data_IF_953431769447
#
_entry.id   IF_953431769447
#
_cell.length_a   1.000
_cell.length_b   1.000
_cell.length_c   1.000
_cell.angle_alpha   90.00
_cell.angle_beta   90.00
_cell.angle_gamma   90.00
#
_symmetry.space_group_name_H-M   'P 1'
#
loop_
_entity.id
_entity.type
_entity.pdbx_description
1 polymer ?
#
# COMPACT_ATOMS: atom_id res chain seq x y z
N UNK A 1 19.20 -13.11 8.50
CA UNK A 1 18.68 -12.72 7.88
C UNK A 1 17.72 -12.60 8.70
N UNK A 2 17.18 -10.71 9.22
CA UNK A 2 16.55 -10.68 10.50
C UNK A 2 14.94 -10.97 9.88
N UNK A 3 14.67 -11.81 10.94
CA UNK A 3 13.18 -12.32 11.05
C UNK A 3 12.36 -10.99 11.28
N UNK A 4 11.26 -10.78 10.73
CA UNK A 4 10.29 -9.71 11.27
C UNK A 4 10.07 -9.91 13.00
N UNK A 5 10.63 -8.96 13.72
CA UNK A 5 10.23 -8.83 15.38
C UNK A 5 8.80 -9.05 15.45
N UNK A 6 8.58 -10.32 15.59
CA UNK A 6 7.44 -10.79 16.38
C UNK A 6 6.66 -10.43 17.65
N UNK A 7 7.69 -8.94 18.27
CA UNK A 7 6.77 -7.62 18.68
C UNK A 7 6.28 -6.88 18.90
N UNK A 8 6.38 -6.49 17.47
CA UNK A 8 5.39 -5.45 16.57
C UNK A 8 4.01 -5.82 16.61
N UNK A 9 3.06 -5.86 17.40
CA UNK A 9 1.95 -6.20 17.28
C UNK A 9 1.04 -5.17 15.86
N UNK A 10 0.78 -6.48 14.60
CA UNK A 10 0.03 -5.97 14.07
C UNK A 10 -1.17 -5.44 14.24
N UNK A 11 -0.91 -4.28 12.85
CA UNK A 11 -2.44 -3.16 13.12
C UNK A 11 -3.66 -4.40 13.49
N UNK A 12 -4.34 -3.97 14.69
CA UNK A 12 -6.05 -4.68 14.64
C UNK A 12 -6.72 -4.07 13.49
N UNK A 13 -6.92 -3.12 13.11
CA UNK A 13 -7.54 -2.86 11.67
C UNK A 13 -7.38 -4.00 10.62
N UNK A 14 -6.11 -4.47 10.59
CA UNK A 14 -5.87 -5.33 9.40
C UNK A 14 -6.03 -7.09 10.13
N UNK A 15 -6.23 -6.85 11.19
CA UNK A 15 -6.27 -8.30 12.00
C UNK A 15 -7.98 -8.75 12.48
N UNK A 16 -8.15 -8.23 13.72
CA UNK A 16 -9.35 -8.58 14.75
C UNK A 16 -10.77 -7.68 13.66
N UNK A 17 -10.59 -6.60 13.72
CA UNK A 17 -11.18 -5.43 12.87
C UNK A 17 -11.30 -5.67 10.92
N UNK A 18 -10.45 -6.64 10.54
CA UNK A 18 -10.48 -6.41 9.43
C UNK A 18 -11.77 -6.65 8.62
N UNK A 19 -12.94 -7.29 9.33
CA UNK A 19 -14.02 -7.66 8.74
C UNK A 19 -15.06 -6.05 8.70
N UNK A 20 -14.57 -5.42 9.44
CA UNK A 20 -15.20 -4.27 9.29
C UNK A 20 -14.62 -2.98 8.26
N UNK A 21 -13.66 -3.71 7.37
CA UNK A 21 -12.40 -3.05 6.39
C UNK A 21 -13.63 -2.08 4.99
N UNK A 22 -14.72 -3.48 4.63
CA UNK A 22 -15.67 -2.54 3.79
C UNK A 22 -16.18 -1.71 4.44
N UNK A 23 -16.36 -1.47 5.55
CA UNK A 23 -17.38 -0.21 5.99
C UNK A 23 -16.09 0.80 6.40
N UNK A 24 -15.25 0.61 6.64
CA UNK A 24 -14.09 1.70 6.83
C UNK A 24 -13.55 2.85 5.91
N UNK A 25 -13.17 1.50 4.48
CA UNK A 25 -13.01 2.33 3.60
C UNK A 25 -13.65 1.21 2.21
N UNK A 26 -14.12 1.94 1.36
CA UNK A 26 -14.91 1.85 0.28
C UNK A 26 -13.98 1.75 -1.09
N UNK A 27 -14.03 0.91 -2.08
CA UNK A 27 -13.37 0.93 -3.28
C UNK A 27 -13.83 2.52 -4.18
N UNK A 28 -14.78 2.73 -4.12
CA UNK A 28 -15.21 4.11 -4.37
C UNK A 28 -14.27 5.49 -4.36
N UNK A 29 -13.71 5.25 -2.51
CA UNK A 29 -13.04 6.55 -2.33
C UNK A 29 -12.10 6.32 -2.90
N UNK A 30 -11.24 4.88 -3.81
CA UNK A 30 -10.14 4.40 -4.23
C UNK A 30 -9.96 5.20 -6.23
N UNK A 31 -11.07 5.63 -6.44
CA UNK A 31 -11.44 5.52 -7.77
C UNK A 31 -10.55 6.67 -8.52
N UNK A 32 -10.34 7.85 -8.32
CA UNK A 32 -9.28 8.95 -8.93
C UNK A 32 -7.83 8.30 -8.82
N UNK A 33 -7.94 7.74 -7.68
CA UNK A 33 -6.40 7.28 -7.28
C UNK A 33 -6.16 6.44 -7.85
N UNK A 34 -6.62 5.31 -7.84
CA UNK A 34 -6.48 4.48 -9.17
C UNK A 34 -6.46 5.01 -10.45
N UNK A 35 -7.27 5.53 -11.10
CA UNK A 35 -7.17 5.99 -12.27
C UNK A 35 -5.95 6.94 -12.73
N UNK A 36 -5.56 7.22 -11.58
CA UNK A 36 -4.04 8.10 -11.62
C UNK A 36 -3.25 7.02 -12.33
N UNK A 37 -3.20 5.81 -10.78
CA UNK A 37 -1.89 4.81 -10.81
C UNK A 37 -2.16 4.12 -12.11
N UNK A 38 -3.63 3.66 -12.93
CA UNK A 38 -3.63 2.80 -13.91
C UNK A 38 -2.82 3.97 -15.28
N UNK A 39 -3.08 4.86 -15.03
CA UNK A 39 -2.65 5.81 -16.24
C UNK A 39 -0.57 5.67 -15.80
N UNK A 40 -0.34 5.97 -14.76
CA UNK A 40 1.07 5.84 -14.84
C UNK A 40 1.35 4.18 -15.01
N UNK A 41 1.08 3.18 -14.37
CA UNK A 41 1.32 2.23 -14.60
C UNK A 41 1.21 1.50 -15.95
N UNK A 42 0.41 1.62 -17.01
CA UNK A 42 0.24 1.50 -18.18
C UNK A 42 1.05 2.22 -19.26
N UNK A 43 1.66 3.44 -18.52
CA UNK A 43 3.15 3.91 -19.62
C UNK A 43 4.19 4.02 -18.72
N UNK A 44 4.34 3.09 -17.79
CA UNK A 44 5.60 2.83 -17.12
C UNK A 44 6.53 1.98 -17.88
N UNK A 45 6.31 0.63 -18.90
CA UNK A 45 7.01 0.16 -19.29
C UNK A 45 6.47 -0.07 -21.11
N UNK A 46 7.65 -0.84 -21.81
CA UNK A 46 7.09 -0.78 -23.35
C UNK A 46 7.77 -2.71 -23.32
N UNK A 47 7.14 -3.59 -23.75
CA UNK A 47 4.93 -2.75 -24.37
C UNK A 47 4.47 -2.83 -23.31
N UNK A 48 3.63 -1.68 -23.18
CA UNK A 48 2.62 -1.43 -22.42
C UNK A 48 1.73 -2.75 -21.34
N UNK A 49 1.81 -2.65 -19.88
CA UNK A 49 1.68 -4.27 -19.10
C UNK A 49 0.37 -4.81 -19.30
N UNK A 50 0.75 -5.80 -19.22
CA UNK A 50 -0.39 -6.88 -18.74
C UNK A 50 -0.95 -7.46 -17.79
N UNK A 51 0.32 -7.79 -17.06
CA UNK A 51 0.26 -8.22 -15.58
C UNK A 51 0.71 -7.34 -14.73
N UNK A 52 0.41 -7.53 -13.70
CA UNK A 52 0.62 -6.27 -12.57
C UNK A 52 0.49 -7.33 -11.29
N UNK A 53 1.54 -7.48 -10.43
CA UNK A 53 1.83 -7.59 -9.01
C UNK A 53 1.39 -6.42 -8.26
N UNK A 54 0.74 -6.93 -6.72
CA UNK A 54 0.39 -5.54 -6.16
C UNK A 54 0.78 -5.70 -5.05
N UNK A 55 1.66 -5.38 -4.27
CA UNK A 55 2.60 -6.04 -2.89
C UNK A 55 1.74 -5.42 -1.68
N UNK A 56 1.09 -5.75 -0.77
CA UNK A 56 0.36 -5.04 0.31
C UNK A 56 -0.81 -4.48 -0.39
N UNK A 57 -1.59 -5.27 -0.79
CA UNK A 57 -3.25 -5.27 -1.12
C UNK A 57 -3.91 -4.82 -0.28
N UNK A 58 -3.83 -5.03 0.63
CA UNK A 58 -4.64 -5.00 2.06
C UNK A 58 -6.41 -5.36 1.71
N UNK A 59 -7.55 -4.73 1.49
CA UNK A 59 -8.83 -5.38 1.36
C UNK A 59 -8.82 -5.20 -0.33
N UNK A 60 -8.15 -4.83 -1.12
CA UNK A 60 -8.33 -4.78 -2.82
C UNK A 60 -8.81 -3.57 -3.17
N UNK A 61 -8.82 -2.78 -2.48
CA UNK A 61 -9.59 -1.46 -3.28
C UNK A 61 -9.07 -1.23 -4.33
N UNK A 62 -7.81 -0.83 -4.35
CA UNK A 62 -7.08 -0.51 -5.50
C UNK A 62 -7.22 -1.46 -6.68
N UNK A 63 -6.67 -2.81 -6.78
CA UNK A 63 -7.04 -3.40 -7.44
C UNK A 63 -8.22 -3.41 -7.67
N UNK A 64 -9.72 -3.42 -7.22
CA UNK A 64 -10.93 -3.33 -8.00
C UNK A 64 -11.20 -2.60 -9.37
N UNK A 65 -10.39 -1.21 -9.24
CA UNK A 65 -10.27 -0.42 -10.38
C UNK A 65 -9.22 -1.06 -11.46
N UNK A 66 -8.16 -1.57 -10.61
CA UNK A 66 -7.27 -2.04 -11.98
C UNK A 66 -7.34 -3.13 -12.77
N UNK A 67 -7.89 -3.89 -12.09
CA UNK A 67 -7.89 -5.51 -12.57
C UNK A 67 -8.69 -5.80 -13.99
N UNK A 68 -9.60 -3.97 -14.09
CA UNK A 68 -10.32 -3.93 -15.79
C UNK A 68 -9.15 -3.94 -16.52
N UNK A 69 -8.05 -3.48 -16.19
CA UNK A 69 -7.13 -3.40 -17.29
C UNK A 69 -5.18 -4.15 -17.15
N UNK A 70 -5.79 -4.90 -16.12
CA UNK A 70 -4.87 -5.65 -15.31
C UNK A 70 -5.05 -7.03 -15.37
N UNK A 71 -4.23 -8.32 -15.90
CA UNK A 71 -4.28 -9.42 -15.04
C UNK A 71 -3.13 -9.61 -13.89
N UNK A 72 -3.97 -9.43 -12.29
CA UNK A 72 -3.58 -9.23 -11.13
C UNK A 72 -3.11 -10.12 -10.24
N UNK A 73 -2.04 -9.99 -9.90
CA UNK A 73 -1.56 -11.15 -8.13
C UNK A 73 -1.50 -9.94 -6.96
N UNK A 74 -2.22 -10.46 -6.18
CA UNK A 74 -2.59 -9.81 -4.77
C UNK A 74 -1.52 -10.19 -4.20
N UNK A 75 -0.55 -9.51 -3.29
CA UNK A 75 0.35 -10.00 -2.06
C UNK A 75 -0.16 -9.49 -0.74
N UNK A 76 -0.32 -10.09 0.28
CA UNK A 76 -0.51 -9.22 1.50
C UNK A 76 -0.61 -10.46 2.66
N UNK A 77 0.19 -9.75 3.77
CA UNK A 77 0.77 -10.31 5.26
C UNK A 77 -0.60 -10.93 5.68
N UNK A 78 -1.37 -10.18 5.47
CA UNK A 78 -2.86 -10.51 6.59
C UNK A 78 -3.85 -11.38 5.73
N UNK A 79 -3.94 -12.40 6.45
CA UNK A 79 -4.99 -13.64 5.76
C UNK A 79 -6.46 -12.99 5.66
N UNK A 80 -7.05 -12.21 6.80
CA UNK A 80 -8.22 -11.34 6.92
C UNK A 80 -7.96 -10.14 5.78
N UNK A 81 -7.64 -10.10 5.45
CA UNK A 81 -7.35 -8.29 4.65
C UNK A 81 -7.72 -9.51 3.22
N UNK A 82 -6.96 -10.43 2.76
CA UNK A 82 -7.04 -11.02 1.80
C UNK A 82 -8.35 -11.71 1.50
N UNK A 83 -9.16 -12.44 2.72
CA UNK A 83 -10.17 -12.49 2.54
C UNK A 83 -11.37 -11.73 2.36
N UNK A 84 -11.55 -10.50 2.89
CA UNK A 84 -12.00 -9.42 2.63
C UNK A 84 -11.92 -9.23 0.70
N UNK A 85 -10.18 -9.14 0.16
CA UNK A 85 -9.58 -8.80 -0.77
C UNK A 85 -10.83 -9.93 -2.17
N UNK A 86 -10.45 -10.76 -1.73
CA UNK A 86 -10.81 -12.27 -2.82
C UNK A 86 -12.42 -11.89 -2.28
N UNK A 87 -13.09 -11.52 -1.79
CA UNK A 87 -15.18 -11.31 -2.37
C UNK A 87 -15.08 -10.14 -2.75
N UNK A 88 -13.93 -9.18 -3.09
CA UNK A 88 -14.28 -7.97 -3.83
C UNK A 88 -13.60 -8.18 -5.04
N UNK A 89 -12.50 -8.84 -5.53
CA UNK A 89 -11.69 -9.38 -6.62
C UNK A 89 -11.27 -10.61 -6.67
N UNK A 90 -12.81 -11.88 -7.06
CA UNK A 90 -12.47 -13.21 -6.99
C UNK A 90 -12.13 -13.54 -7.81
N UNK A 91 -12.03 -12.67 -9.04
CA UNK A 91 -10.96 -12.90 -10.63
C UNK A 91 -9.56 -13.20 -10.01
N UNK A 92 -9.01 -12.04 -9.26
CA UNK A 92 -7.68 -11.97 -8.53
C UNK A 92 -6.84 -13.05 -8.00
N UNK A 93 -5.78 -13.77 -8.25
CA UNK A 93 -4.62 -14.39 -7.09
C UNK A 93 -4.61 -13.68 -6.07
N UNK A 94 -4.57 -14.52 -5.24
CA UNK A 94 -4.12 -14.14 -3.92
C UNK A 94 -3.02 -14.82 -3.24
N UNK A 95 -2.49 -14.38 -2.80
CA UNK A 95 -1.19 -14.85 -1.60
C UNK A 95 -0.95 -14.07 -0.54
N UNK A 96 -0.74 -15.33 0.63
CA UNK A 96 -0.37 -14.85 1.23
C UNK A 96 1.27 -14.49 1.80
N UNK A 97 1.82 -13.60 1.57
CA UNK A 97 3.14 -13.62 2.38
C UNK A 97 3.55 -11.80 2.72
N UNK A 98 4.83 -11.97 3.23
CA UNK A 98 5.66 -10.31 3.35
C UNK A 98 6.14 -10.23 2.20
N UNK A 99 5.82 -9.04 1.81
CA UNK A 99 6.71 -7.92 1.15
C UNK A 99 7.83 -7.72 0.80
N UNK A 100 8.05 -8.24 1.90
CA UNK A 100 9.80 -7.88 2.13
C UNK A 100 10.56 -9.49 1.42
N UNK A 101 9.67 -10.61 1.30
CA UNK A 101 10.47 -11.96 1.49
C UNK A 101 9.83 -12.65 0.25
N UNK A 102 8.67 -12.28 0.04
CA UNK A 102 8.03 -13.00 -1.22
C UNK A 102 8.67 -13.92 -2.38
N UNK A 103 8.50 -15.14 -2.94
CA UNK A 103 9.50 -15.05 -3.87
C UNK A 103 8.75 -16.20 -4.91
N UNK A 104 8.44 -15.07 -5.85
CA UNK A 104 6.73 -16.15 -7.04
C UNK A 104 7.19 -17.24 -7.45
N UNK A 105 8.65 -16.77 -7.64
CA UNK A 105 9.62 -17.58 -8.76
C UNK A 105 8.83 -17.32 -10.30
N UNK A 106 8.14 -16.79 -10.73
CA UNK A 106 8.26 -15.65 -11.90
C UNK A 106 8.23 -14.09 -11.77
N UNK A 107 7.91 -13.23 -12.71
CA UNK A 107 7.67 -11.90 -13.28
C UNK A 107 6.93 -11.38 -13.92
N UNK A 108 6.62 -10.06 -13.81
CA UNK A 108 5.52 -9.58 -13.90
C UNK A 108 5.69 -8.18 -15.16
N UNK A 109 5.01 -7.58 -15.92
CA UNK A 109 5.18 -6.42 -16.60
C UNK A 109 5.48 -5.19 -15.71
N UNK A 110 4.82 -5.23 -14.97
CA UNK A 110 4.91 -4.52 -13.61
C UNK A 110 4.52 -4.70 -12.27
N UNK A 111 5.09 -4.14 -11.21
CA UNK A 111 4.76 -4.21 -10.08
C UNK A 111 4.51 -2.70 -9.19
N UNK A 112 3.69 -2.89 -8.21
CA UNK A 112 3.08 -1.67 -7.71
C UNK A 112 2.87 -2.24 -6.26
N UNK A 113 2.98 -0.87 -5.29
CA UNK A 113 3.45 -1.10 -3.69
C UNK A 113 2.78 0.44 -3.09
N UNK A 114 1.54 0.43 -3.36
CA UNK A 114 0.96 1.40 -2.58
C UNK A 114 0.98 1.71 -0.98
N UNK A 115 0.17 2.37 -0.57
CA UNK A 115 0.36 2.56 1.28
C UNK A 115 0.73 1.67 2.22
N UNK A 116 0.77 0.38 1.68
CA UNK A 116 1.33 -0.72 2.39
C UNK A 116 3.25 -0.84 2.66
N UNK A 117 3.88 0.09 1.54
CA UNK A 117 4.87 0.64 1.58
C UNK A 117 5.58 1.27 3.03
N UNK A 118 4.27 2.15 3.68
CA UNK A 118 4.39 2.47 4.61
C UNK A 118 4.65 2.15 5.79
N UNK A 119 4.61 0.75 5.93
CA UNK A 119 5.09 -0.15 7.05
C UNK A 119 6.39 -0.16 7.32
N UNK A 120 7.26 -0.14 6.40
CA UNK A 120 8.67 -0.18 6.39
C UNK A 120 9.63 0.82 6.88
N UNK A 121 9.39 0.39 8.47
CA UNK A 121 9.94 1.76 9.50
C UNK A 121 11.51 1.96 9.30
N UNK A 122 12.05 0.55 8.68
CA UNK A 122 13.52 0.93 8.71
C UNK A 122 13.87 1.16 7.20
N UNK A 123 15.66 1.33 6.53
CA UNK A 123 16.23 1.60 5.44
C UNK A 123 16.50 0.41 5.07
N UNK A 124 16.49 -1.29 5.72
CA UNK A 124 16.42 -2.21 5.64
C UNK A 124 15.50 -2.94 4.85
N UNK A 125 14.19 -2.83 5.76
CA UNK A 125 12.79 -3.13 5.59
C UNK A 125 11.99 -2.52 3.74
N UNK A 126 12.67 -1.19 3.68
CA UNK A 126 12.85 -0.30 2.89
C UNK A 126 12.71 -1.08 1.33
N UNK A 127 14.29 -1.18 1.91
CA UNK A 127 15.59 -1.45 0.89
C UNK A 127 14.92 -3.02 0.11
N UNK A 128 14.16 -3.91 1.14
CA UNK A 128 13.79 -5.50 1.02
C UNK A 128 12.76 -5.54 0.38
N UNK A 129 11.77 -4.39 0.58
CA UNK A 129 10.29 -4.23 -0.47
C UNK A 129 10.76 -4.08 -1.67
N UNK A 130 11.72 -3.01 -1.77
CA UNK A 130 11.78 -2.65 -3.14
C UNK A 130 12.65 -3.43 -3.83
N UNK A 131 13.78 -4.55 -3.04
CA UNK A 131 14.25 -5.80 -3.92
C UNK A 131 13.72 -6.55 -4.32
N UNK A 132 12.08 -6.99 -3.35
CA UNK A 132 11.15 -8.48 -3.75
C UNK A 132 10.53 -7.07 -5.18
N UNK A 133 10.22 -6.07 -4.93
CA UNK A 133 9.56 -5.69 -6.08
C UNK A 133 10.68 -5.47 -7.65
N UNK A 134 11.94 -5.64 -7.63
CA UNK A 134 12.69 -4.99 -8.24
C UNK A 134 12.76 -7.24 -9.46
N UNK A 135 12.74 -7.95 -8.23
CA UNK A 135 13.26 -9.23 -8.77
C UNK A 135 11.73 -9.87 -9.36
N UNK A 136 10.64 -9.27 -8.88
CA UNK A 136 9.37 -9.76 -9.48
C UNK A 136 9.03 -8.57 -11.13
N UNK A 137 9.65 -7.72 -10.77
CA UNK A 137 9.88 -7.06 -12.43
C UNK A 137 10.30 -7.38 -12.76
N UNK A 138 9.87 -7.96 -14.58
CA UNK A 138 10.44 -8.18 -15.51
C UNK A 138 11.70 -7.12 -16.39
N UNK A 139 12.77 -7.54 -17.02
CA UNK A 139 13.38 -6.87 -17.88
C UNK A 139 12.70 -5.81 -18.42
N UNK A 140 12.73 -4.76 -19.02
CA UNK A 140 12.10 -3.54 -19.10
C UNK A 140 10.55 -3.52 -18.67
N UNK A 141 10.37 -3.74 -17.74
CA UNK A 141 9.14 -3.57 -16.79
C UNK A 141 9.66 -2.55 -16.26
N UNK A 142 8.77 -2.17 -15.36
CA UNK A 142 8.70 -1.14 -13.97
C UNK A 142 7.96 -1.19 -13.03
N UNK A 143 8.21 -0.61 -11.46
CA UNK A 143 7.87 -0.69 -10.62
C UNK A 143 7.44 0.52 -10.21
N UNK A 144 6.33 0.66 -9.03
CA UNK A 144 5.58 2.21 -8.73
C UNK A 144 5.48 1.54 -7.71
N UNK A 145 5.54 3.09 -6.66
CA UNK A 145 5.56 3.11 -5.14
C UNK A 145 5.23 4.37 -4.50
N UNK A 146 4.08 4.43 -3.88
CA UNK A 146 3.39 5.51 -3.24
C UNK A 146 2.93 5.73 -2.10
N UNK A 147 4.30 5.79 -1.37
CA UNK A 147 3.98 6.10 0.33
C UNK A 147 2.80 7.45 0.69
N UNK A 148 2.52 7.08 1.81
CA UNK A 148 1.82 8.24 2.09
C UNK A 148 2.27 9.70 2.30
N UNK A 149 3.39 9.92 3.06
CA UNK A 149 4.32 10.86 3.23
C UNK A 149 5.66 10.68 2.59
N UNK A 150 6.62 11.72 2.66
CA UNK A 150 7.91 11.26 2.87
C UNK A 150 8.16 12.64 3.36
N UNK A 151 9.63 12.78 3.94
CA UNK A 151 10.08 13.66 4.94
C UNK A 151 9.53 15.06 4.98
N UNK A 152 9.68 15.36 3.33
CA UNK A 152 9.68 17.03 2.93
C UNK A 152 8.51 17.54 2.71
N UNK A 153 7.58 16.51 2.99
CA UNK A 153 5.72 16.91 2.80
C UNK A 153 5.04 16.22 3.91
N UNK A 154 5.78 15.38 5.07
CA UNK A 154 5.08 15.37 6.25
C UNK A 154 4.44 16.76 7.01
N UNK A 155 3.34 16.68 7.35
CA UNK A 155 2.65 17.44 8.28
C UNK A 155 1.98 16.71 9.02
N UNK A 156 1.75 17.13 10.37
CA UNK A 156 0.75 16.23 11.27
C UNK A 156 -0.24 17.19 11.07
N UNK A 157 -1.34 16.04 11.27
CA UNK A 157 -2.90 16.23 10.80
C UNK A 157 -4.02 15.56 11.43
N UNK A 158 -5.05 15.95 11.37
CA UNK A 158 -6.20 15.17 11.27
C UNK A 158 -6.96 15.20 11.00
N UNK A 159 -7.56 13.73 11.16
CA UNK A 159 -9.13 13.32 9.62
C UNK A 159 -9.46 12.61 10.31
N UNK A 160 -11.07 12.51 9.53
CA UNK A 160 -12.05 11.70 9.76
C UNK A 160 -12.78 11.08 8.64
N UNK A 161 -13.72 10.10 8.51
CA UNK A 161 -14.18 9.57 7.84
C UNK A 161 -15.27 8.46 8.29
N UNK A 162 -15.29 7.19 7.22
CA UNK A 162 -16.22 6.34 7.58
C UNK A 162 -17.74 6.26 7.07
N UNK A 163 -17.90 5.22 6.86
CA UNK A 163 -19.47 5.16 5.91
C UNK A 163 -20.48 4.10 6.22
N UNK A 164 -21.73 3.89 6.10
CA UNK A 164 -22.54 2.87 5.92
C UNK A 164 -22.60 2.00 5.05
N UNK A 165 -22.89 0.75 5.63
CA UNK A 165 -22.96 -0.48 4.75
C UNK A 165 -24.34 -1.45 5.31
N UNK A 166 -24.79 -2.31 4.27
CA UNK A 166 -25.84 -3.06 5.24
C UNK A 166 -25.08 -4.13 6.89
N UNK A 167 -23.27 -3.89 7.01
CA UNK A 167 -23.11 -4.66 7.94
C UNK A 167 -23.34 -3.81 9.45
N UNK A 168 -23.22 -2.14 9.41
CA UNK A 168 -23.14 -1.34 10.15
C UNK A 168 -22.91 -0.41 10.03
N UNK A 169 -22.68 0.74 10.38
CA UNK A 169 -21.35 1.76 9.92
C UNK A 169 -20.22 2.02 11.05
N UNK A 170 -19.35 2.84 10.66
CA UNK A 170 -18.06 2.95 10.83
C UNK A 170 -18.16 4.59 11.17
N UNK A 171 -17.42 4.80 11.90
CA UNK A 171 -16.49 6.46 12.14
C UNK A 171 -15.26 6.56 12.60
N UNK A 172 -14.30 6.75 11.83
CA UNK A 172 -13.28 7.09 12.65
C UNK A 172 -12.84 8.88 13.13
N UNK A 173 -11.65 9.13 13.44
CA UNK A 173 -11.11 9.79 14.12
C UNK A 173 -9.57 9.60 13.59
N UNK A 174 -9.08 10.42 12.77
CA UNK A 174 -7.10 10.01 12.83
C UNK A 174 -6.65 10.85 13.31
N UNK A 175 -5.62 10.85 13.71
CA UNK A 175 -4.79 11.47 14.26
C UNK A 175 -2.74 11.27 13.83
N UNK A 176 -2.55 11.84 12.87
CA UNK A 176 -0.78 11.92 12.33
C UNK A 176 -0.04 12.84 13.15
N UNK A 177 0.85 11.89 13.66
CA UNK A 177 1.73 12.71 14.86
C UNK A 177 3.40 12.16 14.19
N UNK A 178 4.17 13.01 14.44
CA UNK A 178 5.66 12.49 14.47
C UNK A 178 6.55 13.23 15.92
N UNK A 179 6.19 12.88 16.75
CA UNK A 179 6.75 12.84 18.34
C UNK A 179 8.21 12.89 18.23
N UNK A 180 9.40 12.03 17.00
CA UNK A 180 10.77 11.85 17.29
C UNK A 180 11.45 12.52 15.45
N UNK A 181 11.30 14.00 15.26
CA UNK A 181 11.61 13.73 13.81
C UNK A 181 12.83 13.57 13.44
N UNK A 182 13.85 13.01 14.82
CA UNK A 182 15.28 12.41 14.47
C UNK A 182 15.01 11.57 13.77
N UNK A 183 14.09 10.57 13.79
CA UNK A 183 13.79 9.04 13.90
C UNK A 183 13.40 8.68 12.10
N UNK A 184 12.99 7.78 11.52
CA UNK A 184 12.39 6.91 10.50
C UNK A 184 11.26 7.17 10.39
N UNK A 185 10.24 7.12 11.67
CA UNK A 185 8.90 6.84 12.04
C UNK A 185 8.23 7.71 11.98
N UNK A 186 6.62 7.83 12.03
CA UNK A 186 5.73 8.30 12.39
C UNK A 186 4.36 7.45 12.66
N UNK A 187 3.55 8.23 13.71
CA UNK A 187 2.01 7.34 13.84
C UNK A 187 0.93 7.93 13.92
N UNK A 188 0.22 6.93 13.48
CA UNK A 188 -1.25 7.19 13.07
C UNK A 188 -1.87 6.84 14.06
N UNK A 189 -3.06 7.22 15.15
CA UNK A 189 -3.52 6.98 15.30
C UNK A 189 -4.97 7.01 15.38
N UNK A 190 -5.95 5.65 15.40
CA UNK A 190 -7.14 5.87 15.49
C UNK A 190 -8.22 5.66 16.51
N UNK A 191 -9.12 6.63 16.53
CA UNK A 191 -10.06 6.26 17.41
C UNK A 191 -11.54 5.91 16.39
N UNK A 192 -11.94 4.44 16.34
CA UNK A 192 -13.09 4.00 15.25
C UNK A 192 -14.08 3.79 15.99
N UNK A 193 -15.11 3.81 15.90
CA UNK A 193 -16.59 4.05 16.55
C UNK A 193 -16.96 3.15 15.66
N UNK A 194 -17.95 1.92 15.91
CA UNK A 194 -17.97 1.21 15.22
C UNK A 194 -19.60 0.75 15.73
N UNK A 195 -20.61 0.89 15.03
CA UNK A 195 -22.42 0.56 14.84
C UNK A 195 -22.67 -0.68 14.25
N UNK A 196 -23.59 -1.69 15.08
CA UNK A 196 -23.56 -2.75 14.61
C UNK A 196 -24.89 -2.61 14.03
N UNK A 197 -25.52 -4.01 13.22
CA UNK A 197 -26.66 -3.58 12.40
C UNK A 197 -27.98 -3.64 13.72
N UNK A 198 -27.72 -4.20 14.85
CA UNK A 198 -28.27 -4.22 16.13
C UNK A 198 -28.44 -3.17 16.70
N UNK A 199 -27.57 -1.80 16.55
CA UNK A 199 -27.55 -0.61 16.62
C UNK A 199 -26.37 -0.35 18.80
N UNK A 200 -25.93 -1.59 18.49
CA UNK A 200 -25.11 -1.86 19.89
C UNK A 200 -24.00 -0.79 19.09
N UNK A 201 -23.08 -0.34 19.90
CA UNK A 201 -21.93 0.77 20.02
C UNK A 201 -20.80 0.40 20.74
N UNK A 202 -19.58 0.50 19.72
CA UNK A 202 -17.98 0.58 21.01
C UNK A 202 -17.20 1.25 20.21
N UNK A 203 -16.50 1.55 20.68
CA UNK A 203 -15.37 2.65 20.43
C UNK A 203 -13.82 1.40 19.97
N UNK A 204 -13.12 1.28 19.18
CA UNK A 204 -11.53 0.34 19.03
C UNK A 204 -10.77 1.51 18.85
N UNK A 205 -9.45 1.60 19.50
CA UNK A 205 -8.49 2.21 19.04
C UNK A 205 -7.40 1.07 18.87
N UNK A 206 -6.24 1.84 17.55
CA UNK A 206 -5.60 1.79 17.05
C UNK A 206 -4.26 2.28 16.68
N UNK A 207 -2.84 1.59 16.84
CA UNK A 207 -2.12 2.84 16.15
C UNK A 207 -1.27 2.06 15.41
N UNK A 208 -0.69 2.46 14.30
CA UNK A 208 0.07 2.22 12.77
C UNK A 208 1.54 3.12 13.76
N UNK A 209 2.57 2.55 13.18
CA UNK A 209 3.55 2.68 13.13
C UNK A 209 4.24 3.13 11.67
N UNK A 210 4.35 3.97 10.88
CA UNK A 210 4.78 4.05 9.34
C UNK A 210 6.11 4.62 9.27
N UNK A 211 6.56 4.10 8.22
CA UNK A 211 8.12 4.69 7.57
C UNK A 211 8.19 5.91 7.36
N UNK A 212 9.15 6.81 7.27
CA UNK A 212 9.44 8.35 6.92
C UNK A 212 10.37 8.33 6.58
N UNK A 213 10.52 8.51 5.28
CA UNK A 213 11.97 8.29 4.64
C UNK A 213 12.03 9.62 4.02
N UNK A 214 13.31 10.70 3.45
CA UNK A 214 13.59 11.58 2.42
C UNK A 214 13.32 10.77 1.09
N UNK A 215 13.08 12.20 0.16
CA UNK A 215 12.87 11.84 -1.56
C UNK A 215 14.53 11.16 -1.36
N UNK A 216 15.43 11.90 -1.18
CA UNK A 216 16.65 11.67 -1.17
C UNK A 216 16.99 10.19 -0.90
N UNK A 217 16.25 9.48 0.26
CA UNK A 217 16.36 7.93 0.73
C UNK A 217 15.63 7.46 -0.54
N UNK A 218 14.53 7.57 -0.94
CA UNK A 218 13.68 6.80 -1.98
C UNK A 218 14.51 6.60 -3.38
N UNK A 219 15.22 8.13 -3.74
CA UNK A 219 15.89 7.88 -5.08
C UNK A 219 17.47 6.90 -5.04
N UNK A 220 17.71 7.28 -4.12
CA UNK A 220 19.31 6.39 -3.49
C UNK A 220 18.82 4.76 -3.61
N UNK A 221 17.97 4.40 -2.56
CA UNK A 221 17.64 3.17 -2.66
C UNK A 221 17.48 1.86 -3.54
N UNK A 222 16.33 2.68 -4.30
CA UNK A 222 15.45 2.43 -5.71
C UNK A 222 16.72 2.04 -6.48
N UNK A 223 17.91 2.95 -6.99
CA UNK A 223 18.93 2.69 -7.46
C UNK A 223 20.33 1.34 -6.98
N UNK A 224 20.27 1.53 -5.59
CA UNK A 224 21.00 0.76 -5.35
C UNK A 224 20.47 -0.93 -5.57
N UNK A 225 19.30 -0.71 -5.46
CA UNK A 225 18.58 -1.95 -5.82
C UNK A 225 18.53 -2.75 -7.32
N UNK A 226 18.79 -1.61 -8.20
CA UNK A 226 18.82 -1.91 -9.79
C UNK A 226 17.76 -0.80 -10.65
N UNK A 227 17.23 -0.17 -9.89
CA UNK A 227 16.27 0.61 -10.82
C UNK A 227 17.03 1.59 -11.40
N UNK A 228 16.25 1.91 -12.31
CA UNK A 228 16.33 3.38 -13.10
C UNK A 228 15.75 3.49 -13.02
N UNK A 229 15.38 4.98 -12.12
CA UNK A 229 14.49 6.11 -11.77
C UNK A 229 14.04 6.25 -13.08
N UNK A 230 12.39 6.38 -12.90
CA UNK A 230 11.94 7.29 -14.53
C UNK A 230 11.05 8.31 -13.35
N UNK A 231 10.58 9.43 -14.04
CA UNK A 231 9.62 10.59 -13.84
C UNK A 231 8.82 10.87 -15.05
N UNK A 232 7.79 10.18 -15.10
CA UNK A 232 6.41 9.95 -16.19
C UNK A 232 5.98 11.65 -15.68
N UNK A 233 5.97 12.07 -17.09
CA UNK A 233 4.82 12.85 -16.96
C UNK A 233 3.72 13.41 -15.66
N UNK A 234 2.95 11.86 -15.50
CA UNK A 234 2.09 11.80 -15.27
C UNK A 234 2.17 12.53 -13.14
N UNK A 235 3.45 12.13 -13.07
CA UNK A 235 3.79 12.35 -11.87
C UNK A 235 3.96 13.67 -11.55
N UNK A 236 4.63 14.48 -12.29
CA UNK A 236 4.47 15.76 -12.16
C UNK A 236 3.10 16.16 -12.21
N UNK A 237 2.13 16.21 -12.49
CA UNK A 237 0.68 16.49 -12.71
C UNK A 237 0.07 16.11 -11.30
N UNK A 238 0.63 15.18 -10.09
CA UNK A 238 0.52 14.12 -9.49
C UNK A 238 -0.60 14.64 -8.53
N UNK A 239 -1.30 13.37 -7.76
CA UNK A 239 -2.04 13.33 -6.62
C UNK A 239 -1.49 14.57 -5.26
N UNK A 240 -0.84 15.21 -5.66
CA UNK A 240 -0.66 15.82 -4.07
C UNK A 240 0.44 14.85 -3.12
N UNK A 241 1.14 13.69 -3.45
CA UNK A 241 1.44 13.03 -2.90
C UNK A 241 2.81 12.72 -3.68
N UNK A 242 3.76 12.36 -2.77
CA UNK A 242 5.29 11.87 -3.38
C UNK A 242 4.61 10.46 -4.40
N UNK A 243 5.25 10.01 -5.36
CA UNK A 243 5.14 8.77 -6.33
C UNK A 243 6.49 8.43 -6.26
N UNK A 244 7.17 7.27 -6.52
CA UNK A 244 8.34 6.69 -7.26
C UNK A 244 8.11 5.66 -8.24
N UNK A 245 8.73 5.89 -9.20
CA UNK A 245 8.87 4.88 -10.34
C UNK A 245 10.47 4.54 -11.08
N UNK A 246 10.37 3.18 -11.13
CA UNK A 246 11.68 3.23 -11.57
C UNK A 246 11.62 1.41 -12.63
N UNK A 247 11.89 1.91 -13.64
CA UNK A 247 12.05 0.30 -14.44
C UNK A 247 13.61 -0.35 -14.43
N UNK A 248 12.82 -1.78 -14.42
CA UNK A 248 14.61 -2.62 -14.79
C UNK A 248 15.21 -3.11 -15.97
N UNK A 249 15.97 -2.31 -16.22
CA UNK A 249 17.18 -2.70 -17.15
C UNK A 249 16.68 -4.04 -17.79
N UNK A 250 16.39 -3.92 -19.63
CA UNK A 250 16.41 -5.24 -20.24
C UNK A 250 17.66 -5.92 -20.55
#
# INVERSE_FOLDING_TARGET
>A
MPRHDPSTPQPRLYGELAEWWPTFSTPEGYRDEAAFFKRVLSKSSTPAPRTLLELGSGGGNSAFHLKARFEMTLVDLSPKMLAVSQALNPECKHIQDDIRTVRLGKTFDAVFVHDAICHMTTESDLRAAMKTAFLHCRPGGAAVFAPDFVRETFTENLDHGGNDTERGSVRFLQWTTDPEPADTTYFVDFAILIRDRKGAMRVEHDRHTYGLFSRGDWRRLLREVGFVLKTPRELLEGLGRDVFAGSRRG
#
